data_IF_072385636573
#
_entry.id   IF_072385636573
#
_cell.length_a   1.000
_cell.length_b   1.000
_cell.length_c   1.000
_cell.angle_alpha   90.00
_cell.angle_beta   90.00
_cell.angle_gamma   90.00
#
_symmetry.space_group_name_H-M   'P 1'
#
loop_
_entity.id
_entity.type
_entity.pdbx_description
1 polymer ?
#
# COMPACT_ATOMS: atom_id res chain seq x y z
N UNK A 1 -8.23 -20.75 1.15
CA UNK A 1 -7.82 -20.75 2.41
C UNK A 1 -6.73 -19.26 1.45
N UNK A 2 -5.61 -20.08 0.70
CA UNK A 2 -4.17 -19.72 0.53
C UNK A 2 -4.03 -19.00 -1.14
N UNK A 3 -5.36 -18.89 -1.70
CA UNK A 3 -5.54 -17.80 -3.10
C UNK A 3 -6.02 -16.59 -2.39
N UNK A 4 -6.93 -16.71 -1.72
CA UNK A 4 -7.50 -15.58 -1.05
C UNK A 4 -6.30 -14.36 -0.36
N UNK A 5 -5.48 -14.89 0.31
CA UNK A 5 -4.52 -14.34 0.88
C UNK A 5 -3.30 -14.06 -0.36
N UNK A 6 -2.97 -15.01 -1.42
CA UNK A 6 -2.43 -14.23 -2.12
C UNK A 6 -2.98 -13.31 -3.13
N UNK A 7 -4.22 -13.18 -3.25
CA UNK A 7 -4.67 -12.20 -3.65
C UNK A 7 -4.68 -10.44 -2.89
N UNK A 8 -5.10 -11.03 -1.83
CA UNK A 8 -4.79 -9.54 -0.63
C UNK A 8 -3.18 -9.11 -0.51
N UNK A 9 -2.11 -9.56 -0.80
CA UNK A 9 -0.84 -9.76 -1.17
C UNK A 9 -0.75 -8.62 -2.40
N UNK A 10 -1.29 -9.54 -3.66
CA UNK A 10 -0.96 -8.99 -4.72
C UNK A 10 -1.53 -7.41 -4.92
N UNK A 11 -2.81 -7.15 -3.93
CA UNK A 11 -3.41 -6.24 -3.94
C UNK A 11 -2.31 -4.87 -3.48
N UNK A 12 -2.29 -5.82 -2.28
CA UNK A 12 -1.55 -4.89 -1.08
C UNK A 12 -0.08 -4.31 -2.17
N UNK A 13 0.90 -5.24 -2.61
CA UNK A 13 2.07 -4.71 -3.33
C UNK A 13 1.89 -3.76 -4.48
N UNK A 14 0.99 -3.95 -5.29
CA UNK A 14 0.05 -3.26 -6.36
C UNK A 14 -0.19 -1.47 -5.88
N UNK A 15 -0.59 -1.50 -4.56
CA UNK A 15 -1.19 0.13 -3.67
C UNK A 15 0.45 -0.10 -3.52
N UNK A 16 1.18 -0.30 -2.72
CA UNK A 16 2.40 0.26 -2.12
C UNK A 16 3.50 0.73 -3.25
N UNK A 17 3.51 0.04 -4.39
CA UNK A 17 3.94 0.44 -5.99
C UNK A 17 3.36 1.44 -6.56
N UNK A 18 1.98 1.63 -6.20
CA UNK A 18 1.80 3.50 -7.15
C UNK A 18 2.11 3.97 -6.19
N UNK A 19 1.71 4.35 -4.50
CA UNK A 19 2.22 5.02 -3.47
C UNK A 19 3.85 5.50 -3.65
N UNK A 20 4.58 4.58 -4.63
CA UNK A 20 6.02 4.99 -4.66
C UNK A 20 6.31 5.65 -5.85
N UNK A 21 5.65 5.13 -6.83
CA UNK A 21 5.14 5.84 -8.35
C UNK A 21 5.32 7.50 -7.81
N UNK A 22 4.28 7.71 -6.67
CA UNK A 22 3.46 8.78 -7.23
C UNK A 22 4.82 9.66 -5.82
N UNK A 23 5.32 9.00 -4.80
CA UNK A 23 6.68 9.43 -4.42
C UNK A 23 7.67 10.11 -5.34
N UNK A 24 8.00 9.26 -6.42
CA UNK A 24 8.91 9.65 -7.18
C UNK A 24 8.25 10.55 -8.33
N UNK A 25 7.41 10.72 -8.67
CA UNK A 25 7.08 12.00 -9.53
C UNK A 25 6.55 13.16 -8.71
N UNK A 26 6.98 13.08 -7.55
CA UNK A 26 6.43 14.53 -6.65
C UNK A 26 7.93 15.00 -6.20
N UNK A 27 9.33 13.71 -6.31
CA UNK A 27 10.74 14.18 -6.24
C UNK A 27 11.03 15.21 -6.87
N UNK A 28 11.66 16.56 -6.08
CA UNK A 28 11.84 17.82 -6.74
C UNK A 28 11.22 18.56 -7.38
N UNK A 29 9.71 18.59 -6.84
CA UNK A 29 8.55 18.99 -7.28
C UNK A 29 8.00 20.20 -6.40
N UNK A 30 8.95 20.86 -5.72
CA UNK A 30 9.26 21.82 -4.57
C UNK A 30 8.03 22.90 -4.75
N UNK A 31 7.77 23.35 -5.76
CA UNK A 31 6.98 24.61 -6.26
C UNK A 31 5.85 24.05 -6.82
N UNK A 32 5.26 23.12 -7.06
CA UNK A 32 4.47 22.73 -8.58
C UNK A 32 2.98 22.61 -8.20
N UNK A 33 2.76 23.20 -6.82
CA UNK A 33 1.26 23.72 -6.24
C UNK A 33 1.16 25.27 -6.16
N UNK A 34 2.17 26.28 -6.71
CA UNK A 34 2.35 27.60 -6.74
C UNK A 34 0.79 27.88 -8.03
N UNK A 35 0.81 27.34 -8.94
CA UNK A 35 -0.04 27.35 -9.62
C UNK A 35 -1.16 26.17 -10.43
N UNK A 36 -2.60 27.07 -10.49
CA UNK A 36 -3.34 25.91 -10.73
C UNK A 36 -3.39 25.26 -12.57
N UNK A 37 -2.03 25.43 -13.36
CA UNK A 37 -1.82 25.11 -14.35
C UNK A 37 -0.35 24.06 -14.01
N UNK A 38 -0.07 24.78 -13.00
CA UNK A 38 1.28 23.47 -12.63
C UNK A 38 0.29 21.81 -11.74
N UNK A 39 -0.42 22.17 -11.05
CA UNK A 39 -1.01 21.18 -10.45
C UNK A 39 -2.06 20.47 -11.30
N UNK A 40 -2.71 21.10 -12.47
CA UNK A 40 -3.26 20.15 -13.79
C UNK A 40 -1.95 19.74 -14.58
N UNK A 41 -0.94 20.29 -14.85
CA UNK A 41 0.49 19.35 -15.34
C UNK A 41 0.96 18.33 -14.72
N UNK A 42 0.68 18.74 -13.46
CA UNK A 42 1.18 17.28 -12.26
C UNK A 42 0.39 16.33 -12.46
N UNK A 43 -0.93 16.28 -12.47
CA UNK A 43 -2.21 15.60 -12.65
C UNK A 43 -1.99 14.68 -13.79
N UNK A 44 -1.35 15.43 -15.24
CA UNK A 44 -1.07 14.38 -16.14
C UNK A 44 -0.03 13.96 -15.91
N UNK A 45 1.03 14.07 -15.39
CA UNK A 45 2.14 13.49 -14.86
C UNK A 45 2.27 12.17 -15.30
N UNK A 46 2.91 11.27 -16.08
CA UNK A 46 3.26 9.64 -16.17
C UNK A 46 3.52 9.32 -15.20
N UNK A 47 4.07 9.41 -14.22
CA UNK A 47 4.06 8.90 -12.65
C UNK A 47 2.49 9.09 -11.89
N UNK A 48 1.98 9.95 -12.10
CA UNK A 48 0.58 9.97 -11.46
C UNK A 48 -0.69 9.14 -12.15
N UNK A 49 -0.38 9.65 -13.02
CA UNK A 49 -1.23 8.90 -14.03
C UNK A 49 -1.04 6.79 -14.30
N UNK A 50 0.16 6.28 -14.18
CA UNK A 50 0.41 5.46 -13.75
C UNK A 50 -0.11 4.87 -12.33
N UNK A 51 0.34 5.39 -11.38
CA UNK A 51 -0.32 5.21 -10.06
C UNK A 51 -1.52 5.17 -9.67
N UNK A 52 -2.31 6.07 -10.29
CA UNK A 52 -3.72 6.34 -10.72
C UNK A 52 -4.32 4.76 -11.05
N UNK A 53 -3.69 4.59 -12.08
CA UNK A 53 -4.26 3.36 -13.02
C UNK A 53 -3.84 1.81 -12.26
N UNK A 54 -2.79 1.94 -11.56
CA UNK A 54 -2.29 0.90 -11.05
C UNK A 54 -3.56 0.85 -9.00
N UNK A 55 -3.71 2.08 -8.82
CA UNK A 55 -4.72 1.57 -7.74
C UNK A 55 -6.41 1.90 -7.70
N UNK A 56 -6.70 2.09 -9.72
CA UNK A 56 -7.70 1.56 -10.28
C UNK A 56 -7.67 0.24 -10.03
N UNK A 57 -6.71 -0.92 -10.66
CA UNK A 57 -6.78 -2.29 -10.92
C UNK A 57 -6.67 -2.97 -9.30
N UNK A 58 -6.19 -1.83 -8.54
CA UNK A 58 -6.00 -2.82 -6.97
C UNK A 58 -7.39 -2.36 -6.56
N UNK A 59 -8.57 -1.45 -6.68
CA UNK A 59 -9.60 -1.13 -6.29
C UNK A 59 -10.34 -2.14 -6.89
N UNK A 60 -10.20 -2.93 -8.13
CA UNK A 60 -10.94 -4.11 -8.48
C UNK A 60 -10.75 -4.97 -8.10
N UNK A 61 -9.68 -5.52 -8.14
CA UNK A 61 -9.09 -6.73 -7.16
C UNK A 61 -9.58 -6.75 -5.51
N UNK A 62 -9.51 -5.57 -5.07
CA UNK A 62 -10.06 -5.09 -3.52
C UNK A 62 -11.05 -5.59 -3.20
N UNK A 63 -12.23 -5.24 -4.49
CA UNK A 63 -13.64 -5.52 -4.01
C UNK A 63 -14.06 -6.99 -4.52
N UNK A 64 -13.31 -7.13 -5.52
CA UNK A 64 -13.50 -9.15 -5.83
C UNK A 64 -13.17 -10.07 -4.57
N UNK A 65 -12.18 -9.30 -3.69
CA UNK A 65 -11.42 -9.88 -2.45
C UNK A 65 -12.68 -9.86 -1.27
N UNK A 66 -13.07 -8.94 -1.80
CA UNK A 66 -14.28 -8.65 -0.24
C UNK A 66 -15.58 -9.82 -0.79
N UNK A 67 -15.29 -9.72 -1.81
CA UNK A 67 -16.99 -10.74 -2.16
C UNK A 67 -16.36 -12.21 -1.53
N UNK A 68 -15.13 -12.39 -1.18
CA UNK A 68 -14.51 -13.68 -0.88
C UNK A 68 -14.17 -14.00 0.57
N UNK A 69 -13.69 -12.85 1.05
CA UNK A 69 -13.14 -13.30 2.44
C UNK A 69 -13.83 -11.30 3.45
N UNK A 70 -14.31 -11.94 4.34
CA UNK A 70 -14.68 -10.88 5.60
C UNK A 70 -13.91 -10.07 5.69
N UNK A 71 -14.24 -8.49 5.53
CA UNK A 71 -13.60 -7.23 5.89
C UNK A 71 -12.74 -7.22 6.94
N UNK A 72 -13.56 -7.83 8.28
CA UNK A 72 -12.47 -8.49 9.40
C UNK A 72 -11.27 -8.83 9.69
N UNK A 73 -10.97 -9.83 8.41
CA UNK A 73 -9.76 -10.10 7.82
C UNK A 73 -8.75 -9.97 7.00
N UNK A 74 -9.16 -9.71 5.76
CA UNK A 74 -9.01 -8.85 4.83
C UNK A 74 -8.28 -7.69 4.97
N UNK A 75 -8.71 -6.86 5.67
CA UNK A 75 -8.11 -5.39 5.97
C UNK A 75 -7.16 -5.39 7.34
N UNK A 76 -6.87 -6.34 7.88
CA UNK A 76 -5.68 -6.80 9.01
C UNK A 76 -4.86 -6.98 7.88
N UNK A 77 -4.63 -8.30 7.03
CA UNK A 77 -3.78 -8.94 5.76
C UNK A 77 -3.42 -7.50 5.04
N UNK A 78 -4.00 -6.55 4.57
CA UNK A 78 -3.72 -5.85 3.62
C UNK A 78 -2.96 -4.57 4.56
N UNK A 79 -2.99 -4.24 5.37
CA UNK A 79 -2.13 -3.53 7.02
C UNK A 79 -0.99 -3.94 7.01
N UNK A 80 -0.48 -4.83 5.51
CA UNK A 80 0.96 -4.88 5.81
C UNK A 80 1.77 -4.13 4.33
N UNK A 81 0.69 -3.88 4.02
CA UNK A 81 1.18 -2.80 3.09
C UNK A 81 2.03 -1.80 3.67
N UNK A 82 1.31 -1.32 5.05
CA UNK A 82 2.70 -0.54 6.10
C UNK A 82 4.20 -0.89 6.06
N UNK A 83 4.10 -2.13 6.12
CA UNK A 83 5.52 -2.92 6.47
C UNK A 83 5.85 -2.79 5.20
N UNK A 84 5.90 -3.00 3.80
CA UNK A 84 6.11 -3.15 2.56
C UNK A 84 6.73 -1.38 2.40
N UNK A 85 5.33 -0.56 2.67
CA UNK A 85 5.97 0.72 2.37
C UNK A 85 7.13 0.80 2.77
N UNK A 86 7.32 1.09 4.97
CA UNK A 86 8.43 1.34 5.15
C UNK A 86 9.24 0.76 5.00
N UNK A 87 9.69 -0.42 4.49
CA UNK A 87 11.38 -1.32 4.03
C UNK A 87 11.38 -0.56 2.88
N UNK A 88 10.41 -0.39 1.44
CA UNK A 88 10.58 -0.08 0.06
C UNK A 88 10.91 1.84 0.71
N UNK A 89 10.48 2.42 1.19
CA UNK A 89 10.97 3.46 1.50
C UNK A 89 12.66 3.70 1.61
N UNK A 90 13.19 2.68 3.01
CA UNK A 90 14.18 2.48 3.28
C UNK A 90 15.15 2.53 2.26
N UNK A 91 14.76 1.20 1.62
CA UNK A 91 15.67 0.82 0.29
C UNK A 91 15.80 1.57 -1.02
N UNK A 92 14.34 1.94 -1.19
CA UNK A 92 14.59 3.02 -2.24
C UNK A 92 14.46 4.39 -2.62
N UNK A 93 13.96 4.70 -1.09
CA UNK A 93 14.39 6.40 -0.96
C UNK A 93 15.12 7.02 -0.32
N UNK A 94 16.37 5.78 0.64
CA UNK A 94 17.19 5.71 1.77
C UNK A 94 16.05 6.40 2.83
N UNK A 95 15.19 6.63 3.03
CA UNK A 95 14.49 7.25 4.02
C UNK A 95 15.21 6.96 5.17
N UNK A 96 14.96 7.28 6.68
CA UNK A 96 16.04 6.90 7.94
C UNK A 96 14.92 6.14 8.29
N UNK A 97 15.34 5.01 8.74
CA UNK A 97 14.05 4.06 9.82
C UNK A 97 14.80 4.18 11.05
N UNK A 98 13.73 4.80 11.47
CA UNK A 98 13.66 5.36 13.04
C UNK A 98 13.34 3.68 13.93
N UNK A 99 13.93 3.85 15.20
CA UNK A 99 13.86 2.89 16.26
C UNK A 99 12.00 2.49 16.39
N UNK A 100 11.92 3.90 16.49
CA UNK A 100 10.23 3.76 16.29
C UNK A 100 9.12 3.57 15.22
N UNK A 101 9.64 3.33 14.51
CA UNK A 101 9.29 3.03 12.47
C UNK A 101 8.93 1.33 12.69
N UNK A 102 10.09 0.57 13.47
CA UNK A 102 10.71 -0.31 13.63
C UNK A 102 9.64 -1.33 14.45
N UNK A 103 9.56 -0.65 15.52
CA UNK A 103 8.98 -1.31 16.89
C UNK A 103 7.27 -1.28 16.53
N UNK A 104 6.65 0.14 15.64
CA UNK A 104 5.11 -0.13 15.17
C UNK A 104 5.07 -1.49 14.21
N UNK A 105 6.28 -1.29 13.04
CA UNK A 105 6.20 -2.33 12.05
C UNK A 105 6.36 -3.74 13.00
N UNK A 106 6.87 -3.93 13.72
CA UNK A 106 6.65 -5.72 14.82
C UNK A 106 5.41 -5.42 15.07
N UNK A 107 4.78 -4.47 16.01
CA UNK A 107 3.35 -4.67 16.69
C UNK A 107 2.68 -4.63 15.27
N UNK A 108 2.10 -4.35 14.27
CA UNK A 108 1.78 -4.49 12.88
C UNK A 108 1.73 -6.13 12.48
N UNK A 109 2.49 -6.87 12.75
CA UNK A 109 3.07 -7.36 12.33
C UNK A 109 2.54 -8.98 13.08
N UNK A 110 2.51 -8.65 14.56
CA UNK A 110 1.72 -9.46 15.47
C UNK A 110 0.62 -8.98 15.74
N UNK A 111 -0.36 -8.19 15.29
CA UNK A 111 -1.31 -7.83 15.41
C UNK A 111 -2.34 -8.52 14.13
N UNK A 112 -1.52 -8.54 13.04
CA UNK A 112 -2.44 -9.61 11.99
C UNK A 112 -1.91 -10.76 11.92
N UNK A 113 -1.04 -11.66 12.65
CA UNK A 113 -0.12 -13.07 13.01
C UNK A 113 -1.80 -13.49 14.00
N UNK A 114 -2.13 -12.42 15.14
CA UNK A 114 -3.33 -12.69 15.93
C UNK A 114 -4.69 -13.05 15.05
N UNK A 115 -4.51 -12.20 14.18
CA UNK A 115 -6.04 -12.21 13.56
C UNK A 115 -6.14 -13.30 12.56
N UNK A 116 -4.77 -13.94 12.11
CA UNK A 116 -4.68 -15.00 11.01
C UNK A 116 -4.93 -15.96 12.08
N UNK A 117 -4.11 -16.30 12.71
CA UNK A 117 -4.44 -17.80 14.07
C UNK A 117 -6.04 -17.32 14.43
N UNK A 118 -7.09 -16.55 14.46
CA UNK A 118 -8.03 -16.78 14.66
C UNK A 118 -9.11 -16.64 13.73
N UNK A 119 -8.75 -16.58 12.56
CA UNK A 119 -9.14 -16.57 11.14
C UNK A 119 -8.96 -18.20 10.72
N UNK A 120 -7.50 -19.33 11.11
CA UNK A 120 -8.05 -20.21 10.55
C UNK A 120 -8.63 -21.24 11.59
N UNK A 121 -9.02 -20.62 13.30
CA UNK A 121 -9.55 -21.52 14.13
C UNK A 121 -11.23 -21.53 13.79
N UNK A 122 -11.59 -20.90 12.65
CA UNK A 122 -12.92 -21.18 12.15
C UNK A 122 -13.50 -21.10 10.84
N UNK A 123 -12.24 -22.49 10.86
CA UNK A 123 -12.60 -23.28 9.54
C UNK A 123 -12.80 -24.36 9.38
#
# INVERSE_FOLDING_TARGET
>A
MLVNYLLILLNTMILVSGQFLWKFGMMNKENSFSSLGEIIKLMFSPYIVTGLTMYGFATILWLFILTRVPLSVAYPLQSLAYVFAVFGAFFIFNEPLSFMKIVGVLMIIIGVSFIGFSSGVQS
#
